data_IF_457657096829
#
_entry.id   IF_457657096829
#
_cell.length_a   1.000
_cell.length_b   1.000
_cell.length_c   1.000
_cell.angle_alpha   90.00
_cell.angle_beta   90.00
_cell.angle_gamma   90.00
#
_symmetry.space_group_name_H-M   'P 1'
#
loop_
_entity.id
_entity.type
_entity.pdbx_description
1 polymer ?
#
# COMPACT_ATOMS: atom_id res chain seq x y z
N UNK A 1 0.87 -10.36 -19.30
CA UNK A 1 -0.18 -10.96 -20.24
C UNK A 1 -1.62 -10.47 -19.95
N UNK A 2 -1.94 -10.31 -20.74
CA UNK A 2 -3.30 -9.97 -20.81
C UNK A 2 -4.51 -10.92 -21.06
N UNK A 3 -5.68 -10.93 -20.18
CA UNK A 3 -6.52 -12.10 -19.56
C UNK A 3 -6.05 -13.06 -18.57
N UNK A 4 -4.93 -12.65 -17.89
CA UNK A 4 -5.08 -13.59 -16.89
C UNK A 4 -5.31 -13.35 -15.47
N UNK A 5 -5.46 -12.03 -15.65
CA UNK A 5 -6.05 -11.03 -14.39
C UNK A 5 -7.31 -11.81 -13.48
N UNK A 6 -8.57 -11.79 -14.90
CA UNK A 6 -9.97 -12.00 -14.48
C UNK A 6 -10.10 -13.47 -14.19
N UNK A 7 -8.97 -14.30 -15.31
CA UNK A 7 -9.11 -16.20 -15.02
C UNK A 7 -8.12 -16.46 -13.52
N UNK A 8 -7.32 -15.40 -12.73
CA UNK A 8 -6.70 -15.53 -11.16
C UNK A 8 -8.06 -15.26 -10.76
N UNK A 9 -8.91 -13.90 -10.80
CA UNK A 9 -9.86 -14.02 -9.92
C UNK A 9 -10.64 -15.25 -9.85
N UNK A 10 -11.06 -15.69 -10.72
CA UNK A 10 -12.25 -17.11 -10.91
C UNK A 10 -11.78 -18.36 -10.38
N UNK A 11 -10.21 -18.88 -10.40
CA UNK A 11 -9.67 -19.69 -10.22
C UNK A 11 -9.41 -19.44 -8.24
N UNK A 12 -8.77 -18.18 -7.74
CA UNK A 12 -8.67 -18.03 -6.21
C UNK A 12 -9.93 -17.78 -6.12
N UNK A 13 -11.20 -17.51 -6.43
CA UNK A 13 -12.79 -17.31 -5.69
C UNK A 13 -13.06 -18.43 -5.53
N UNK A 14 -12.70 -19.41 -6.96
CA UNK A 14 -13.58 -20.85 -6.47
C UNK A 14 -13.09 -21.50 -5.65
N UNK A 15 -11.72 -21.85 -5.58
CA UNK A 15 -10.93 -22.61 -4.44
C UNK A 15 -10.77 -21.80 -2.97
N UNK A 16 -10.96 -20.45 -2.70
CA UNK A 16 -11.18 -19.88 -1.85
C UNK A 16 -12.72 -20.58 -0.93
N UNK A 17 -13.71 -20.30 -2.01
CA UNK A 17 -15.20 -20.53 -1.58
C UNK A 17 -14.97 -22.30 -0.98
N UNK A 18 -14.18 -23.01 -1.64
CA UNK A 18 -14.38 -24.48 -0.97
C UNK A 18 -13.96 -24.56 0.46
N UNK A 19 -12.40 -24.10 0.43
CA UNK A 19 -11.83 -24.27 1.55
C UNK A 19 -12.81 -23.64 2.86
N UNK A 20 -13.22 -22.33 2.34
CA UNK A 20 -14.63 -21.73 3.23
C UNK A 20 -15.27 -22.35 3.78
N UNK A 21 -15.70 -23.52 2.83
CA UNK A 21 -17.47 -24.07 3.03
C UNK A 21 -16.76 -25.29 3.96
N UNK A 22 -15.56 -26.02 3.77
CA UNK A 22 -14.92 -26.37 4.63
C UNK A 22 -14.81 -26.35 5.91
N UNK A 23 -13.65 -24.83 6.30
CA UNK A 23 -13.56 -24.51 7.34
C UNK A 23 -14.91 -24.13 8.55
N UNK A 24 -15.44 -23.40 8.15
CA UNK A 24 -16.82 -22.91 8.39
C UNK A 24 -17.34 -23.46 9.20
N UNK A 25 -17.80 -24.34 9.02
CA UNK A 25 -18.06 -25.68 10.43
C UNK A 25 -17.67 -25.67 11.53
N UNK A 26 -16.04 -25.18 11.64
CA UNK A 26 -15.33 -25.11 12.89
C UNK A 26 -15.34 -24.21 13.11
N UNK A 27 -15.54 -23.23 12.45
CA UNK A 27 -15.33 -21.33 13.12
C UNK A 27 -16.46 -21.58 14.57
N UNK A 28 -15.75 -20.95 15.19
CA UNK A 28 -17.15 -20.22 16.40
C UNK A 28 -16.91 -18.86 16.55
N UNK A 29 -18.14 -18.25 15.91
CA UNK A 29 -18.77 -16.67 16.45
C UNK A 29 -18.23 -16.72 17.54
N UNK A 30 -17.57 -14.78 17.56
CA UNK A 30 -17.08 -13.98 18.19
C UNK A 30 -18.49 -13.56 19.04
N UNK A 31 -18.77 -13.66 20.46
CA UNK A 31 -20.07 -12.91 20.99
C UNK A 31 -20.00 -11.53 20.98
N UNK A 32 -19.06 -10.99 21.05
CA UNK A 32 -18.57 -9.87 20.98
C UNK A 32 -17.51 -9.01 20.37
N UNK A 33 -18.09 -8.30 19.91
CA UNK A 33 -16.37 -7.19 19.18
C UNK A 33 -16.53 -5.71 19.96
N UNK A 34 -15.22 -5.54 19.59
CA UNK A 34 -14.91 -3.85 20.11
C UNK A 34 -15.33 -3.18 19.36
N UNK A 35 -16.32 -1.93 20.01
CA UNK A 35 -16.99 -1.13 19.82
C UNK A 35 -16.07 0.02 19.34
N UNK A 36 -16.20 0.66 18.12
CA UNK A 36 -15.03 1.68 17.18
C UNK A 36 -15.14 2.57 18.16
N UNK A 37 -14.17 3.74 18.43
CA UNK A 37 -13.97 5.19 19.17
C UNK A 37 -14.81 6.04 18.28
N UNK A 38 -15.54 6.97 18.17
CA UNK A 38 -16.14 7.76 17.37
C UNK A 38 -15.73 8.94 18.34
N UNK A 39 -15.16 9.22 19.68
CA UNK A 39 -15.31 10.62 20.61
C UNK A 39 -14.09 12.03 19.96
N UNK A 40 -13.89 12.06 18.83
CA UNK A 40 -12.76 12.51 18.43
C UNK A 40 -13.42 13.74 16.97
N UNK A 41 -12.52 14.84 18.00
CA UNK A 41 -12.86 16.27 16.96
C UNK A 41 -13.15 16.66 15.69
N UNK A 42 -14.08 17.33 14.58
CA UNK A 42 -14.13 17.53 13.33
C UNK A 42 -13.57 19.35 13.38
N UNK A 43 -12.84 19.13 12.26
CA UNK A 43 -12.05 20.67 11.81
C UNK A 43 -11.93 21.03 10.19
N UNK A 44 -12.24 21.73 9.96
CA UNK A 44 -12.41 21.93 8.34
C UNK A 44 -11.06 21.98 7.55
N UNK A 45 -10.20 22.80 8.30
CA UNK A 45 -8.60 23.05 7.90
C UNK A 45 -7.97 21.78 7.66
N UNK A 46 -8.06 21.17 8.13
CA UNK A 46 -7.72 19.73 8.42
C UNK A 46 -7.93 19.03 6.94
N UNK A 47 -9.12 18.94 6.61
CA UNK A 47 -9.28 18.40 5.52
C UNK A 47 -9.35 18.97 4.21
N UNK A 48 -8.86 20.09 4.36
CA UNK A 48 -7.99 20.64 2.63
C UNK A 48 -6.90 20.21 2.79
N UNK A 49 -5.97 19.80 4.11
CA UNK A 49 -4.17 19.21 4.06
C UNK A 49 -4.16 17.69 3.76
N UNK A 50 -5.36 16.91 4.12
CA UNK A 50 -5.88 15.79 3.69
C UNK A 50 -5.56 15.67 2.04
N UNK A 51 -6.48 16.47 1.59
CA UNK A 51 -6.13 16.43 0.14
C UNK A 51 -5.18 16.89 -1.03
N UNK A 52 -4.61 17.86 -0.07
CA UNK A 52 -3.19 18.38 -0.55
C UNK A 52 -2.11 17.24 -0.27
N UNK A 53 -2.38 16.42 0.58
CA UNK A 53 -1.26 15.14 1.33
C UNK A 53 -1.66 14.15 0.05
N UNK A 54 -3.03 14.12 0.05
CA UNK A 54 -3.34 12.88 -1.24
C UNK A 54 -2.84 13.27 -2.33
N UNK A 55 -2.79 14.59 -3.41
CA UNK A 55 -2.58 15.07 -4.62
C UNK A 55 -0.57 14.54 -4.66
N UNK A 56 -0.30 15.42 -3.19
CA UNK A 56 1.59 14.79 -3.23
C UNK A 56 2.30 13.78 -3.46
N UNK A 57 1.68 12.93 -2.48
CA UNK A 57 1.84 11.14 -2.55
C UNK A 57 1.34 10.88 -4.54
N UNK A 58 0.46 10.93 -5.10
CA UNK A 58 0.04 10.46 -6.44
C UNK A 58 1.30 11.19 -6.99
N UNK A 59 1.72 12.27 -6.85
CA UNK A 59 2.61 13.04 -7.56
C UNK A 59 3.99 12.27 -7.71
N UNK A 60 4.84 12.57 -6.81
CA UNK A 60 5.91 12.02 -6.13
C UNK A 60 6.26 10.45 -6.68
N UNK A 61 4.76 9.71 -6.18
CA UNK A 61 5.48 8.02 -6.98
C UNK A 61 5.20 7.92 -8.35
N UNK A 62 4.45 9.13 -9.19
CA UNK A 62 4.50 8.83 -10.33
C UNK A 62 6.12 9.32 -10.81
N UNK A 63 6.55 10.56 -10.10
CA UNK A 63 7.94 11.00 -10.49
C UNK A 63 9.28 9.92 -10.13
N UNK A 64 9.10 9.71 -8.72
CA UNK A 64 10.54 8.70 -8.13
C UNK A 64 9.65 7.42 -8.26
N UNK A 65 8.79 6.45 -8.60
CA UNK A 65 8.57 5.42 -8.74
C UNK A 65 8.12 4.74 -9.80
N UNK A 66 7.70 5.63 -10.74
CA UNK A 66 6.99 5.19 -12.28
C UNK A 66 7.97 4.39 -12.82
N UNK A 67 7.88 4.65 -14.23
CA UNK A 67 8.06 3.74 -15.29
C UNK A 67 10.20 3.45 -15.32
N UNK A 68 10.42 4.45 -15.35
CA UNK A 68 11.88 4.62 -15.33
C UNK A 68 12.37 5.19 -13.25
N UNK A 69 13.20 4.41 -12.66
CA UNK A 69 13.23 4.34 -11.32
C UNK A 69 15.21 4.47 -11.38
N UNK A 70 15.06 5.34 -10.48
CA UNK A 70 17.05 5.46 -9.24
C UNK A 70 16.78 5.15 -7.96
N UNK A 71 17.82 4.55 -7.61
CA UNK A 71 18.10 4.18 -6.31
C UNK A 71 17.66 5.90 -5.86
N UNK A 72 18.59 7.06 -5.92
CA UNK A 72 18.28 7.91 -5.32
C UNK A 72 16.35 8.78 -5.52
N UNK A 73 16.18 8.03 -6.61
CA UNK A 73 14.63 8.33 -6.67
C UNK A 73 13.85 7.52 -5.59
N UNK A 74 13.98 6.47 -5.25
CA UNK A 74 13.28 5.89 -4.04
C UNK A 74 13.29 6.22 -2.63
N UNK A 75 14.89 6.63 -3.03
CA UNK A 75 14.90 7.12 -1.37
C UNK A 75 14.64 8.62 -0.99
N UNK A 76 14.24 9.29 -2.50
CA UNK A 76 13.26 10.48 -2.00
C UNK A 76 12.32 10.09 -1.68
N UNK A 77 11.21 8.84 -2.45
CA UNK A 77 9.72 8.83 -2.20
C UNK A 77 9.79 8.15 -0.48
N UNK A 78 10.54 7.08 -0.88
CA UNK A 78 10.38 6.33 1.24
C UNK A 78 10.42 7.85 2.44
N UNK A 79 11.63 8.83 2.17
CA UNK A 79 11.67 9.65 2.89
C UNK A 79 9.77 10.98 2.92
N UNK A 80 9.50 11.21 1.76
CA UNK A 80 8.26 11.41 2.09
C UNK A 80 7.40 10.38 2.43
N UNK A 81 7.28 9.42 2.02
CA UNK A 81 6.34 8.85 2.37
C UNK A 81 6.52 8.56 4.23
N UNK A 82 7.23 8.45 4.74
CA UNK A 82 7.58 8.65 6.13
C UNK A 82 7.44 9.80 6.90
N UNK A 83 7.69 10.62 6.23
CA UNK A 83 6.86 12.29 6.82
C UNK A 83 5.31 12.12 6.61
N UNK A 84 4.54 11.74 5.48
CA UNK A 84 3.19 11.48 5.75
C UNK A 84 2.86 10.61 6.98
N UNK A 85 3.46 9.59 7.10
CA UNK A 85 2.98 8.68 8.07
C UNK A 85 3.13 9.04 9.03
N UNK A 86 4.25 10.03 9.47
CA UNK A 86 4.15 10.29 10.76
C UNK A 86 2.98 11.95 11.21
N UNK A 87 2.86 12.27 9.80
CA UNK A 87 1.62 13.64 10.16
C UNK A 87 0.12 12.97 9.99
N UNK A 88 0.04 11.68 9.02
CA UNK A 88 -1.08 11.06 9.76
C UNK A 88 -1.19 10.50 10.69
N UNK A 89 -0.45 9.83 11.53
CA UNK A 89 -0.49 9.17 12.78
C UNK A 89 -1.34 10.08 13.74
N UNK A 90 -0.59 11.55 13.47
CA UNK A 90 -0.99 12.76 14.41
C UNK A 90 -2.59 13.28 14.64
N UNK A 91 -2.64 13.34 12.71
CA UNK A 91 -4.67 13.07 12.75
C UNK A 91 -4.84 12.39 13.07
N UNK A 92 -4.67 10.60 12.69
CA UNK A 92 -5.46 9.77 13.21
C UNK A 92 -5.58 10.05 14.76
N UNK A 93 -4.92 10.64 15.66
CA UNK A 93 -4.69 10.59 17.15
C UNK A 93 -6.07 11.08 17.34
N UNK A 94 -6.25 12.58 16.52
CA UNK A 94 -6.97 13.56 16.99
C UNK A 94 -7.83 14.12 16.49
N UNK A 95 -8.26 13.65 15.37
CA UNK A 95 -9.66 13.68 14.34
C UNK A 95 -10.30 12.54 14.05
N UNK A 96 -11.57 13.17 13.66
CA UNK A 96 -13.04 12.72 13.45
C UNK A 96 -12.71 11.78 11.81
N UNK A 97 -12.31 10.00 12.07
CA UNK A 97 -12.55 9.52 11.22
C UNK A 97 -12.77 10.14 9.81
N UNK A 98 -12.83 10.19 8.79
CA UNK A 98 -13.31 10.35 7.31
C UNK A 98 -12.81 9.92 6.13
N UNK A 99 -13.55 9.22 4.97
CA UNK A 99 -13.29 8.32 3.91
C UNK A 99 -11.92 9.12 3.18
N UNK A 100 -11.54 10.37 3.52
CA UNK A 100 -10.64 10.88 2.63
C UNK A 100 -8.90 10.39 3.28
N UNK A 101 -9.31 10.64 5.08
CA UNK A 101 -8.21 9.83 6.01
C UNK A 101 -8.27 8.82 5.87
N UNK A 102 -8.88 7.89 5.87
CA UNK A 102 -8.97 6.26 5.47
C UNK A 102 -7.81 6.11 4.35
N UNK A 103 -8.42 6.63 3.18
CA UNK A 103 -7.74 6.39 1.75
C UNK A 103 -6.33 7.29 1.51
N UNK A 104 -6.44 7.99 2.01
CA UNK A 104 -4.82 8.67 2.74
C UNK A 104 -3.70 7.20 3.07
N UNK A 105 -4.27 6.81 4.37
CA UNK A 105 -3.79 6.49 5.31
C UNK A 105 -3.23 4.77 4.26
N UNK A 106 -4.36 3.81 3.70
CA UNK A 106 -3.92 2.92 2.93
C UNK A 106 -3.29 3.63 1.96
N UNK A 107 -3.43 4.36 1.09
CA UNK A 107 -2.23 4.71 -0.12
C UNK A 107 -1.22 4.79 -0.08
N UNK A 108 -0.73 5.30 1.66
CA UNK A 108 0.64 5.86 2.16
C UNK A 108 1.04 4.46 2.38
N UNK A 109 0.22 3.41 3.43
CA UNK A 109 0.99 2.35 3.65
C UNK A 109 1.50 1.37 2.40
N UNK A 110 0.40 1.02 1.36
CA UNK A 110 0.60 0.90 0.02
C UNK A 110 1.93 1.46 -0.48
N UNK A 111 1.77 2.59 -0.76
CA UNK A 111 3.21 3.23 -1.29
C UNK A 111 4.41 3.02 -0.72
N UNK A 112 4.82 2.67 0.80
CA UNK A 112 5.51 2.40 1.67
C UNK A 112 6.02 1.24 0.94
N UNK A 113 5.33 0.00 0.79
CA UNK A 113 5.54 -1.52 0.77
C UNK A 113 5.47 -1.86 -0.84
N UNK A 114 5.47 -0.87 -1.70
CA UNK A 114 6.13 -0.17 -3.11
C UNK A 114 7.26 -0.02 -3.55
N UNK A 115 7.85 1.08 -2.25
CA UNK A 115 8.99 1.48 -2.41
C UNK A 115 9.94 0.65 -1.97
N UNK A 116 9.54 -0.06 -0.43
CA UNK A 116 10.82 -1.04 -0.44
C UNK A 116 11.09 -1.88 -0.92
N UNK A 117 10.30 -2.57 -1.89
CA UNK A 117 9.62 -3.44 -2.72
C UNK A 117 11.00 -3.52 -4.11
N UNK A 118 10.76 -2.35 -4.26
CA UNK A 118 11.47 -1.78 -5.46
C UNK A 118 13.15 -1.62 -4.94
N UNK A 119 13.30 -0.60 -3.81
CA UNK A 119 14.56 -0.98 -3.37
C UNK A 119 14.97 -1.68 -2.83
N UNK A 120 14.67 -2.85 -2.80
CA UNK A 120 14.67 -4.61 -2.07
C UNK A 120 15.64 -5.24 -3.95
N UNK A 121 15.07 -4.77 -4.46
CA UNK A 121 15.21 -5.42 -6.28
C UNK A 121 17.13 -4.63 -6.76
N UNK A 122 17.59 -5.37 -6.70
CA UNK A 122 18.86 -5.37 -7.59
C UNK A 122 18.88 -5.82 -9.07
N UNK A 123 17.99 -5.53 -9.80
CA UNK A 123 18.28 -6.03 -10.92
C UNK A 123 17.29 -5.04 -11.61
N UNK A 124 17.10 -5.16 -13.39
CA UNK A 124 15.93 -4.51 -14.07
C UNK A 124 15.03 -5.95 -14.42
N UNK A 125 13.78 -5.96 -14.41
CA UNK A 125 12.88 -7.51 -14.54
C UNK A 125 11.43 -6.79 -15.02
N UNK A 126 10.92 -7.22 -16.08
CA UNK A 126 9.50 -7.10 -16.42
C UNK A 126 8.90 -5.37 -16.04
N UNK A 127 7.96 -5.57 -14.98
CA UNK A 127 7.81 -3.90 -14.62
C UNK A 127 8.42 -3.23 -13.65
N UNK A 128 9.42 -3.66 -13.48
CA UNK A 128 10.85 -3.04 -12.61
C UNK A 128 11.79 -2.53 -13.54
N UNK A 129 12.10 -1.35 -13.70
CA UNK A 129 13.25 -1.26 -14.61
C UNK A 129 14.01 0.22 -13.62
N UNK A 130 15.55 -0.34 -13.18
CA UNK A 130 16.00 0.93 -12.54
C UNK A 130 17.28 1.04 -13.34
N UNK A 131 17.74 2.44 -13.53
CA UNK A 131 19.10 2.47 -14.31
C UNK A 131 20.18 2.00 -13.63
N UNK A 132 20.45 1.68 -12.39
CA UNK A 132 21.58 1.21 -11.49
C UNK A 132 21.49 0.32 -11.38
N UNK A 133 20.68 -0.84 -12.24
CA UNK A 133 21.02 -2.17 -12.05
C UNK A 133 20.18 -2.64 -13.34
N UNK A 134 20.69 -2.26 -14.52
CA UNK A 134 20.28 -2.84 -16.02
C UNK A 134 20.13 -4.14 -16.10
N UNK A 135 20.73 -4.81 -15.84
CA UNK A 135 20.81 -6.37 -16.10
C UNK A 135 19.83 -7.25 -15.29
N UNK A 136 19.60 -8.24 -15.60
CA UNK A 136 19.21 -9.57 -14.68
C UNK A 136 19.87 -10.09 -14.40
N UNK A 137 19.29 -10.55 -12.65
CA UNK A 137 20.30 -11.67 -11.99
C UNK A 137 19.99 -12.84 -12.58
N UNK A 138 21.09 -14.07 -12.11
CA UNK A 138 20.77 -15.34 -12.25
C UNK A 138 19.26 -16.04 -11.70
N UNK A 139 19.45 -15.71 -10.82
CA UNK A 139 18.49 -16.40 -9.80
C UNK A 139 17.24 -15.38 -9.51
N UNK A 140 16.30 -15.07 -10.11
CA UNK A 140 14.78 -14.63 -9.80
C UNK A 140 14.61 -14.74 -8.27
N UNK A 141 14.08 -13.69 -7.11
CA UNK A 141 13.02 -14.17 -6.64
C UNK A 141 12.17 -13.12 -6.03
N UNK A 142 11.32 -13.67 -5.61
CA UNK A 142 10.01 -12.37 -4.98
C UNK A 142 10.54 -11.96 -3.95
N UNK A 143 10.05 -10.55 -4.30
CA UNK A 143 10.21 -9.54 -3.04
C UNK A 143 9.26 -10.32 -1.98
N UNK A 144 9.69 -10.21 -0.99
CA UNK A 144 8.87 -10.74 0.09
C UNK A 144 8.96 -9.67 1.66
N UNK A 145 8.41 -9.01 2.02
CA UNK A 145 7.69 -8.38 3.04
C UNK A 145 6.84 -8.85 4.24
N UNK A 146 7.34 -8.63 5.60
CA UNK A 146 7.19 -9.30 6.61
C UNK A 146 6.61 -8.02 7.67
N UNK A 147 5.56 -8.05 8.05
CA UNK A 147 5.12 -6.68 8.75
C UNK A 147 5.89 -7.23 10.29
#
# INVERSE_FOLDING_TARGET
MASNSLLECLVYGWSAAEDILTRLPAITLAKQLPQWDESRVDDSDERVVIQHNWHELRLFMWDYVGIVRTTKRLERALRRINMLQQEIDEYYANFRISNNLLELRNLVQVAELIVRSAMARKESRGLHFTLDYPDLLVEPKPTILQP
#
